data_IF_368050459031
#
_entry.id   IF_368050459031
#
_cell.length_a   1.000
_cell.length_b   1.000
_cell.length_c   1.000
_cell.angle_alpha   90.00
_cell.angle_beta   90.00
_cell.angle_gamma   90.00
#
_symmetry.space_group_name_H-M   'P 1'
#
loop_
_entity.id
_entity.type
_entity.pdbx_description
1 polymer ?
#
# COMPACT_ATOMS: atom_id res chain seq x y z
N UNK A 1 19.91 14.19 -3.46
CA UNK A 1 18.37 13.42 -4.06
C UNK A 1 19.43 11.71 -4.15
N UNK A 2 18.92 10.82 -3.54
CA UNK A 2 19.46 9.22 -4.03
C UNK A 2 18.45 8.99 -5.47
N UNK A 3 19.46 8.55 -6.54
CA UNK A 3 18.82 8.87 -7.86
C UNK A 3 18.09 7.03 -7.61
N UNK A 4 16.84 6.82 -6.98
CA UNK A 4 15.89 5.22 -7.59
C UNK A 4 16.55 4.89 -8.82
N UNK A 5 17.23 3.90 -8.93
CA UNK A 5 17.26 3.51 -10.73
C UNK A 5 16.08 3.56 -11.42
N UNK A 6 15.46 4.13 -12.64
CA UNK A 6 14.54 4.06 -13.19
C UNK A 6 13.97 2.53 -13.89
N UNK A 7 13.10 1.84 -12.77
CA UNK A 7 12.13 0.82 -12.88
C UNK A 7 11.93 0.32 -14.82
N UNK A 8 12.25 -0.57 -14.90
CA UNK A 8 12.34 -1.54 -16.36
C UNK A 8 11.04 -2.14 -16.68
N UNK A 9 9.94 -2.06 -16.48
CA UNK A 9 8.65 -3.10 -16.46
C UNK A 9 9.09 -4.44 -16.84
N UNK A 10 8.95 -5.42 -16.44
CA UNK A 10 9.17 -6.52 -17.36
C UNK A 10 7.71 -7.55 -16.66
N UNK A 11 7.32 -9.09 -16.93
CA UNK A 11 6.77 -9.46 -16.91
C UNK A 11 7.00 -10.73 -16.16
N UNK A 12 6.76 -11.83 -15.34
CA UNK A 12 7.15 -12.47 -14.31
C UNK A 12 6.81 -13.93 -15.07
N UNK A 13 8.25 -14.65 -15.16
CA UNK A 13 8.01 -16.19 -15.86
C UNK A 13 7.72 -17.10 -15.49
N UNK A 14 7.36 -17.25 -13.99
CA UNK A 14 6.28 -18.28 -12.91
C UNK A 14 5.94 -17.34 -11.61
N UNK A 15 5.26 -17.86 -11.40
CA UNK A 15 4.72 -17.54 -9.70
C UNK A 15 5.72 -17.75 -8.63
N UNK A 16 6.68 -18.14 -8.73
CA UNK A 16 7.78 -18.04 -7.63
C UNK A 16 8.95 -16.66 -7.99
N UNK A 17 8.98 -16.24 -9.18
CA UNK A 17 9.39 -15.22 -9.37
C UNK A 17 8.99 -13.80 -8.97
N UNK A 18 7.47 -13.60 -9.42
CA UNK A 18 6.21 -12.73 -8.44
C UNK A 18 6.30 -12.69 -7.40
N UNK A 19 6.11 -13.96 -6.69
CA UNK A 19 6.14 -14.05 -5.11
C UNK A 19 7.85 -13.60 -4.68
N UNK A 20 9.23 -13.35 -5.40
CA UNK A 20 10.06 -13.03 -5.11
C UNK A 20 10.22 -11.77 -5.41
N UNK A 21 9.36 -11.30 -6.11
CA UNK A 21 9.59 -9.92 -6.33
C UNK A 21 8.42 -8.98 -5.51
N UNK A 22 7.34 -9.70 -5.15
CA UNK A 22 6.25 -9.04 -4.11
C UNK A 22 7.07 -8.62 -2.62
N UNK A 23 8.05 -9.85 -2.80
CA UNK A 23 8.65 -9.85 -0.82
C UNK A 23 9.18 -8.63 -1.42
N UNK A 24 10.45 -8.51 -2.17
CA UNK A 24 11.23 -7.30 -2.61
C UNK A 24 10.77 -6.24 -2.17
N UNK A 25 9.49 -6.14 -3.17
CA UNK A 25 8.68 -4.40 -3.11
C UNK A 25 8.38 -4.24 -1.77
N UNK A 26 7.81 -5.43 -0.92
CA UNK A 26 7.41 -4.95 0.63
C UNK A 26 8.47 -5.01 1.40
N UNK A 27 9.63 -5.42 1.34
CA UNK A 27 10.77 -4.81 2.28
C UNK A 27 11.74 -3.63 2.00
N UNK A 28 11.51 -4.07 0.35
CA UNK A 28 11.56 -1.97 0.28
C UNK A 28 10.52 -0.86 0.77
N UNK A 29 9.38 -1.24 1.30
CA UNK A 29 8.70 -0.31 1.56
C UNK A 29 9.28 -0.11 3.23
N UNK A 30 9.37 -1.70 3.84
CA UNK A 30 9.40 -1.49 4.95
C UNK A 30 10.67 -1.11 5.77
N UNK A 31 12.14 -1.31 4.34
CA UNK A 31 12.69 -0.45 5.12
C UNK A 31 13.00 1.16 4.95
N UNK A 32 12.27 1.67 3.92
CA UNK A 32 12.14 3.35 3.95
C UNK A 32 10.82 3.90 4.64
N UNK A 33 9.94 3.20 5.50
CA UNK A 33 9.12 3.75 6.44
C UNK A 33 9.61 4.64 7.10
N UNK A 34 10.87 4.64 7.74
CA UNK A 34 11.50 6.06 8.60
C UNK A 34 11.32 7.30 7.95
N UNK A 35 12.15 6.99 6.92
CA UNK A 35 12.74 7.93 5.72
C UNK A 35 11.19 8.73 5.00
N UNK A 36 10.03 8.14 4.62
CA UNK A 36 8.59 8.45 4.48
C UNK A 36 8.11 9.25 6.13
N UNK A 37 8.16 9.13 6.56
CA UNK A 37 7.42 9.46 8.11
C UNK A 37 8.09 11.24 8.09
N UNK A 38 10.09 10.90 8.21
CA UNK A 38 10.45 12.40 8.39
C UNK A 38 9.86 13.02 6.94
N UNK A 39 9.71 12.51 5.65
CA UNK A 39 9.53 13.76 4.73
C UNK A 39 8.02 14.51 4.53
N UNK A 40 7.26 13.45 5.10
CA UNK A 40 6.06 14.00 5.44
C UNK A 40 5.19 14.45 6.71
N UNK A 41 6.37 14.11 7.93
CA UNK A 41 5.86 14.57 8.93
C UNK A 41 4.57 13.68 9.47
N UNK A 42 5.01 12.79 9.19
CA UNK A 42 3.64 12.01 9.87
C UNK A 42 3.44 12.00 11.58
N UNK A 43 2.98 12.66 12.41
CA UNK A 43 2.71 12.17 13.40
C UNK A 43 2.13 11.07 14.05
N UNK A 44 2.64 9.65 13.99
CA UNK A 44 2.15 8.57 13.94
C UNK A 44 3.24 7.71 14.90
N UNK A 45 2.90 6.78 15.34
CA UNK A 45 3.87 5.36 15.82
C UNK A 45 4.14 4.82 13.82
N UNK A 46 5.77 4.19 14.04
CA UNK A 46 6.27 3.99 12.77
C UNK A 46 5.32 2.51 12.59
N UNK A 47 5.25 1.62 13.83
CA UNK A 47 4.63 0.57 13.49
C UNK A 47 3.41 0.65 13.34
N UNK A 48 2.61 1.41 13.12
CA UNK A 48 1.20 1.70 12.51
C UNK A 48 1.19 2.21 11.04
N UNK A 49 2.11 2.96 10.84
CA UNK A 49 2.98 2.92 9.46
C UNK A 49 2.69 1.51 8.33
N UNK A 50 4.30 0.79 9.41
CA UNK A 50 4.81 -0.54 8.84
C UNK A 50 3.24 -1.50 8.80
N UNK A 51 2.37 -1.58 9.81
CA UNK A 51 1.37 -2.24 9.86
C UNK A 51 0.40 -1.84 8.48
N UNK A 52 0.19 -0.34 8.45
CA UNK A 52 -0.65 -0.24 7.32
C UNK A 52 0.13 -0.93 5.54
N UNK A 53 1.03 -0.81 5.34
CA UNK A 53 2.13 -1.01 4.25
C UNK A 53 1.53 -2.20 4.43
N UNK A 54 1.95 -3.29 5.46
CA UNK A 54 1.21 -4.61 5.39
C UNK A 54 0.11 -5.07 5.00
N UNK A 55 -1.00 -4.43 5.62
CA UNK A 55 -2.30 -4.42 5.22
C UNK A 55 -2.77 -4.20 3.71
N UNK A 56 -2.40 -3.36 3.08
CA UNK A 56 -2.24 -3.23 1.81
C UNK A 56 -1.53 -4.31 0.99
N UNK A 57 -0.67 -5.09 1.03
CA UNK A 57 -0.15 -5.59 0.85
C UNK A 57 -0.90 -7.30 0.85
N UNK A 58 -1.81 -7.35 2.37
CA UNK A 58 -2.72 -8.22 2.94
C UNK A 58 -4.14 -8.35 1.40
N UNK A 59 -4.85 -7.38 1.48
CA UNK A 59 -5.75 -6.95 0.66
C UNK A 59 -5.56 -7.70 -0.79
N UNK A 60 -4.32 -8.19 -1.28
CA UNK A 60 -4.39 -8.51 -2.90
C UNK A 60 -3.74 -9.50 -2.32
N UNK A 61 -3.63 -10.61 -1.36
CA UNK A 61 -2.83 -12.00 -1.09
C UNK A 61 -3.11 -12.69 -1.75
N UNK A 62 -5.07 -13.21 -2.43
CA UNK A 62 -5.58 -14.14 -3.08
C UNK A 62 -5.25 -13.85 -4.38
N UNK A 63 -4.90 -13.09 -5.24
CA UNK A 63 -4.80 -12.59 -6.28
C UNK A 63 -4.10 -13.94 -7.14
N UNK A 64 -4.52 -14.99 -8.14
CA UNK A 64 -3.74 -16.55 -8.60
C UNK A 64 -3.29 -15.75 -9.56
N UNK A 65 -3.45 -15.16 -10.32
CA UNK A 65 -3.13 -14.29 -11.71
C UNK A 65 -2.05 -13.51 -11.85
N UNK A 66 -1.23 -14.06 -12.27
CA UNK A 66 0.64 -14.17 -12.50
C UNK A 66 0.55 -12.43 -13.38
N UNK A 67 -0.34 -12.75 -14.58
CA UNK A 67 -0.49 -10.92 -15.18
C UNK A 67 -1.16 -10.05 -14.31
N UNK A 68 -2.02 -10.28 -13.60
CA UNK A 68 -2.61 -9.64 -12.44
C UNK A 68 -1.49 -9.03 -11.57
N UNK A 69 -0.97 -10.01 -11.15
CA UNK A 69 -0.06 -9.61 -10.04
C UNK A 69 1.15 -8.96 -9.87
N UNK A 70 1.69 -9.07 -11.90
CA UNK A 70 2.75 -8.06 -12.62
C UNK A 70 2.04 -6.46 -12.50
N UNK A 71 0.93 -6.33 -12.75
CA UNK A 71 0.62 -5.06 -13.31
C UNK A 71 0.34 -4.50 -11.30
N UNK A 72 -0.04 -4.92 -10.69
CA UNK A 72 -0.47 -4.91 -9.00
C UNK A 72 1.32 -4.40 -8.37
N UNK A 73 2.43 -5.53 -9.11
CA UNK A 73 3.40 -4.98 -8.55
C UNK A 73 3.82 -3.98 -8.91
N UNK A 74 3.84 -3.63 -10.41
CA UNK A 74 3.99 -2.23 -10.87
C UNK A 74 3.23 -1.05 -10.92
N UNK A 75 1.79 -1.17 -10.10
CA UNK A 75 1.26 -0.23 -9.41
C UNK A 75 2.17 -0.15 -8.15
N UNK A 76 2.67 -0.88 -7.13
CA UNK A 76 3.03 -0.78 -5.89
C UNK A 76 4.59 -0.39 -6.33
N UNK A 77 5.10 -0.29 -7.09
CA UNK A 77 6.40 0.46 -7.45
C UNK A 77 6.10 1.59 -7.67
N UNK A 78 5.52 2.14 -8.61
CA UNK A 78 5.16 3.64 -9.02
C UNK A 78 4.44 4.02 -7.78
N UNK A 79 3.69 3.96 -7.03
CA UNK A 79 3.46 4.22 -5.49
C UNK A 79 4.53 4.84 -4.74
N UNK A 80 5.81 3.60 -4.54
CA UNK A 80 6.60 3.77 -3.90
C UNK A 80 7.45 5.08 -4.07
N UNK A 81 8.05 5.46 -5.73
CA UNK A 81 8.18 5.98 -6.44
C UNK A 81 7.96 7.39 -6.27
N UNK A 82 6.90 7.74 -6.33
CA UNK A 82 6.00 9.14 -5.67
C UNK A 82 6.03 9.19 -4.17
N UNK A 83 5.92 8.68 -3.26
CA UNK A 83 5.94 8.65 -2.18
C UNK A 83 7.42 9.03 -1.24
N UNK A 84 8.88 8.07 -2.07
CA UNK A 84 9.92 8.47 -1.47
C UNK A 84 10.32 9.65 -2.71
N UNK A 85 9.98 9.93 -3.63
CA UNK A 85 10.69 11.16 -4.28
C UNK A 85 9.80 12.36 -3.53
N UNK A 86 8.18 12.64 -2.52
CA UNK A 86 8.32 13.59 -2.72
C UNK A 86 7.00 14.23 -3.74
N UNK A 87 6.66 13.08 -4.19
CA UNK A 87 6.08 13.67 -5.38
C UNK A 87 4.23 13.97 -4.97
N UNK A 88 4.19 13.20 -3.97
CA UNK A 88 2.81 12.98 -3.04
C UNK A 88 2.45 14.45 -2.02
N UNK A 89 1.97 14.70 -1.78
CA UNK A 89 1.43 15.21 -0.44
C UNK A 89 0.75 14.92 0.27
N UNK A 90 1.38 15.66 1.66
CA UNK A 90 0.65 14.50 2.93
C UNK A 90 -0.68 14.09 3.38
N UNK A 91 -1.53 14.75 2.54
CA UNK A 91 -3.20 14.53 2.32
C UNK A 91 -3.13 12.84 1.46
N UNK A 92 -2.52 13.24 0.24
CA UNK A 92 -2.52 11.62 0.07
C UNK A 92 -1.89 10.54 0.50
N UNK A 93 -1.16 10.81 1.32
CA UNK A 93 -0.41 9.68 2.61
C UNK A 93 -1.48 9.16 3.31
N UNK A 94 -1.65 10.63 4.05
CA UNK A 94 -3.35 9.73 5.12
C UNK A 94 -4.42 9.55 4.61
N UNK A 95 -4.82 9.69 3.23
CA UNK A 95 -5.76 8.94 2.39
C UNK A 95 -5.61 7.36 2.83
N UNK A 96 -4.59 6.82 3.13
CA UNK A 96 -4.20 5.10 3.52
C UNK A 96 -5.25 4.94 4.61
N UNK A 97 -5.22 5.92 5.99
CA UNK A 97 -5.26 5.59 7.06
C UNK A 97 -6.75 5.98 7.50
N UNK A 98 -7.71 6.84 5.95
CA UNK A 98 -9.42 6.66 6.64
C UNK A 98 -9.90 5.65 7.14
N UNK A 99 -9.56 4.86 6.57
CA UNK A 99 -10.57 3.63 6.91
C UNK A 99 -10.47 3.72 8.40
N UNK A 100 -9.72 4.18 9.53
CA UNK A 100 -8.73 3.86 10.61
C UNK A 100 -9.97 5.08 11.85
N UNK A 101 -10.61 6.12 10.63
CA UNK A 101 -10.65 7.44 11.11
C UNK A 101 -12.29 7.29 10.69
N UNK A 102 -12.92 6.65 9.74
CA UNK A 102 -14.21 5.85 9.31
C UNK A 102 -15.02 5.50 10.73
N UNK A 103 -16.49 6.11 11.08
CA UNK A 103 -17.40 5.34 12.15
C UNK A 103 -17.17 4.17 11.29
N UNK A 104 -17.46 3.09 12.29
CA UNK A 104 -17.39 1.50 12.14
C UNK A 104 -19.10 1.53 11.00
N UNK A 105 -19.34 1.09 9.90
CA UNK A 105 -20.30 0.86 9.22
C UNK A 105 -21.08 0.09 10.19
N UNK A 106 -22.33 0.17 10.55
CA UNK A 106 -22.84 -0.97 10.51
C UNK A 106 -22.93 -2.22 9.93
N UNK A 107 -22.16 -2.76 10.61
CA UNK A 107 -22.48 -4.36 9.81
C UNK A 107 -23.42 -5.39 9.74
N UNK A 108 -24.23 -5.01 10.66
CA UNK A 108 -25.49 -6.24 10.74
C UNK A 108 -27.02 -5.16 10.28
N UNK A 109 -27.57 -5.75 9.59
CA UNK A 109 -28.90 -5.85 8.63
C UNK A 109 -29.96 -4.89 9.66
N UNK A 110 -30.54 -5.06 10.95
CA UNK A 110 -30.96 -4.37 11.55
C UNK A 110 -30.38 -2.83 11.82
N UNK A 111 -29.10 -2.62 11.72
CA UNK A 111 -28.35 -1.18 12.09
C UNK A 111 -28.55 -0.73 10.82
N UNK A 112 -28.29 -1.36 9.64
CA UNK A 112 -28.49 -0.66 8.22
C UNK A 112 -30.28 -0.48 7.82
N UNK A 113 -30.87 -1.12 8.27
CA UNK A 113 -32.02 -1.10 8.37
C UNK A 113 -32.83 0.33 8.68
N UNK A 114 -32.40 0.31 10.40
CA UNK A 114 -32.94 1.56 11.19
C UNK A 114 -32.13 2.68 10.40
N UNK A 115 -31.06 2.93 9.44
CA UNK A 115 -30.33 4.14 8.89
C UNK A 115 -30.89 4.03 7.51
N UNK A 116 -31.83 3.56 7.57
CA UNK A 116 -32.12 3.63 6.14
C UNK A 116 -31.28 3.52 5.10
N UNK A 117 -30.12 2.21 4.92
CA UNK A 117 -29.47 2.27 3.98
C UNK A 117 -29.71 1.14 3.66
N UNK A 118 -30.51 -0.14 3.82
CA UNK A 118 -30.99 -1.53 3.53
C UNK A 118 -31.32 -1.68 1.81
#
# INVERSE_FOLDING_TARGET
MPLIEPLVTRTSTSMADARTRAIHLYRLWQKNVPQIMIDYHLCMPQAVVRAKIREEFEKRRYVSDPRTIDVLLFKGRIEFEETYNVWKQYSHVLRYFDSNEADPQPDKFLDKFIEGRA
#
